data_IF_328321476945
#
_entry.id   IF_328321476945
#
_cell.length_a   1.000
_cell.length_b   1.000
_cell.length_c   1.000
_cell.angle_alpha   90.00
_cell.angle_beta   90.00
_cell.angle_gamma   90.00
#
_symmetry.space_group_name_H-M   'P 1'
#
loop_
_entity.id
_entity.type
_entity.pdbx_description
1 polymer ?
#
# COMPACT_ATOMS: atom_id res chain seq x y z
N UNK A 1 -14.88 -8.29 -54.13
CA UNK A 1 -15.14 -8.49 -52.60
C UNK A 1 -13.93 -8.36 -52.26
N UNK A 2 -14.20 -7.94 -50.89
CA UNK A 2 -12.54 -7.35 -50.84
C UNK A 2 -12.33 -8.45 -49.50
N UNK A 3 -10.76 -8.83 -49.07
CA UNK A 3 -10.12 -9.27 -48.09
C UNK A 3 -10.66 -9.14 -46.68
N UNK A 4 -10.73 -7.76 -47.00
CA UNK A 4 -11.57 -7.31 -45.39
C UNK A 4 -12.69 -7.46 -44.87
N UNK A 5 -13.46 -7.53 -45.61
CA UNK A 5 -15.10 -8.02 -45.67
C UNK A 5 -14.97 -9.69 -44.66
N UNK A 6 -14.04 -10.11 -45.12
CA UNK A 6 -14.20 -12.01 -44.85
C UNK A 6 -13.24 -11.79 -43.54
N UNK A 7 -12.44 -11.01 -43.32
CA UNK A 7 -11.70 -10.79 -41.87
C UNK A 7 -12.66 -10.34 -41.08
N UNK A 8 -13.41 -9.38 -40.89
CA UNK A 8 -14.22 -8.82 -40.08
C UNK A 8 -15.48 -10.19 -40.45
N UNK A 9 -15.84 -11.20 -41.00
CA UNK A 9 -17.06 -11.47 -40.82
C UNK A 9 -16.50 -12.74 -39.77
N UNK A 10 -15.09 -13.26 -39.87
CA UNK A 10 -14.56 -14.43 -39.32
C UNK A 10 -14.06 -13.60 -37.88
N UNK A 11 -13.77 -12.17 -37.80
CA UNK A 11 -13.80 -11.46 -36.26
C UNK A 11 -15.29 -11.79 -35.63
N UNK A 12 -16.28 -11.62 -36.07
CA UNK A 12 -17.61 -11.91 -36.22
C UNK A 12 -18.15 -12.80 -35.13
N UNK A 13 -17.83 -13.93 -36.20
CA UNK A 13 -18.08 -15.15 -36.07
C UNK A 13 -17.82 -15.42 -34.42
N UNK A 14 -16.03 -15.31 -34.54
CA UNK A 14 -15.11 -15.60 -33.26
C UNK A 14 -15.38 -14.93 -32.13
N UNK A 15 -16.41 -13.39 -32.32
CA UNK A 15 -16.89 -13.22 -30.65
C UNK A 15 -18.66 -13.76 -30.33
N UNK A 16 -19.11 -14.20 -31.93
CA UNK A 16 -20.28 -14.98 -31.15
C UNK A 16 -20.38 -16.53 -30.92
N UNK A 17 -19.36 -16.87 -30.92
CA UNK A 17 -18.50 -18.52 -30.44
C UNK A 17 -18.67 -18.55 -28.74
N UNK A 18 -17.65 -17.41 -28.59
CA UNK A 18 -17.20 -16.67 -27.35
C UNK A 18 -18.08 -16.41 -26.20
N UNK A 19 -19.23 -15.97 -26.85
CA UNK A 19 -20.46 -15.19 -26.04
C UNK A 19 -21.64 -16.40 -26.01
N UNK A 20 -21.29 -17.34 -26.92
CA UNK A 20 -22.30 -18.80 -26.45
C UNK A 20 -21.69 -19.63 -25.69
N UNK A 21 -20.49 -19.58 -25.55
CA UNK A 21 -19.62 -20.51 -24.26
C UNK A 21 -19.68 -20.07 -23.34
N UNK A 22 -19.85 -18.64 -22.85
CA UNK A 22 -20.20 -17.68 -21.58
C UNK A 22 -21.79 -18.38 -21.02
N UNK A 23 -22.45 -18.13 -22.58
CA UNK A 23 -23.99 -18.86 -22.25
C UNK A 23 -24.16 -20.08 -20.91
N UNK A 24 -23.46 -20.66 -22.30
CA UNK A 24 -23.48 -22.10 -21.61
C UNK A 24 -22.71 -22.87 -20.10
N UNK A 25 -21.66 -21.44 -19.70
CA UNK A 25 -21.37 -21.72 -18.25
C UNK A 25 -22.06 -21.14 -17.21
N UNK A 26 -23.24 -20.42 -17.77
CA UNK A 26 -24.27 -19.92 -16.75
C UNK A 26 -25.58 -20.25 -16.39
N UNK A 27 -25.91 -21.58 -17.03
CA UNK A 27 -26.87 -22.63 -16.64
C UNK A 27 -27.05 -22.59 -15.52
N UNK A 28 -28.22 -22.76 -14.75
CA UNK A 28 -28.57 -23.07 -13.52
C UNK A 28 -28.98 -24.75 -13.30
N UNK A 29 -27.58 -25.20 -12.42
CA UNK A 29 -27.86 -26.59 -11.94
C UNK A 29 -29.07 -27.18 -11.25
N UNK A 30 -29.88 -27.82 -11.66
CA UNK A 30 -30.60 -28.44 -11.15
C UNK A 30 -30.73 -29.33 -9.68
N UNK A 31 -31.26 -29.32 -8.66
CA UNK A 31 -31.19 -30.12 -7.65
C UNK A 31 -31.65 -31.53 -7.97
N UNK A 32 -30.95 -32.40 -7.82
CA UNK A 32 -31.09 -33.58 -7.55
C UNK A 32 -30.96 -34.70 -6.27
N UNK A 33 -31.86 -34.64 -5.34
CA UNK A 33 -31.58 -35.37 -3.83
C UNK A 33 -31.31 -37.06 -4.43
N UNK A 34 -30.34 -37.17 -3.43
CA UNK A 34 -30.27 -38.88 -3.13
C UNK A 34 -30.10 -38.76 -1.41
N UNK A 35 -31.09 -39.28 -0.82
CA UNK A 35 -31.15 -39.83 0.44
C UNK A 35 -30.22 -40.88 0.01
N UNK A 36 -29.29 -41.76 0.93
CA UNK A 36 -29.59 -42.93 1.59
C UNK A 36 -28.73 -43.13 3.11
N UNK A 37 -29.12 -43.18 4.09
CA UNK A 37 -29.44 -44.10 5.56
C UNK A 37 -28.22 -44.65 5.71
N UNK A 38 -27.44 -44.36 6.93
CA UNK A 38 -27.81 -45.08 8.05
C UNK A 38 -27.63 -44.52 9.59
N UNK A 39 -28.36 -44.68 10.23
CA UNK A 39 -28.93 -44.53 11.53
C UNK A 39 -28.19 -45.05 12.68
N UNK A 40 -28.19 -45.62 13.79
CA UNK A 40 -28.91 -45.19 14.94
C UNK A 40 -28.21 -44.68 16.00
N UNK A 41 -28.79 -43.83 17.45
CA UNK A 41 -29.87 -44.07 17.78
C UNK A 41 -29.93 -42.46 18.55
N UNK A 42 -31.18 -42.62 19.30
CA UNK A 42 -31.53 -41.22 20.01
C UNK A 42 -30.96 -41.03 21.63
N UNK A 43 -30.86 -40.19 22.16
CA UNK A 43 -30.97 -39.78 23.62
C UNK A 43 -31.58 -38.53 23.34
N UNK A 44 -32.60 -38.26 24.78
CA UNK A 44 -33.39 -36.73 24.36
C UNK A 44 -32.63 -36.07 25.47
N UNK A 45 -33.33 -34.73 24.98
CA UNK A 45 -33.50 -33.72 25.80
C UNK A 45 -33.02 -32.49 26.50
N UNK A 46 -32.81 -31.31 25.47
CA UNK A 46 -32.10 -30.47 26.46
C UNK A 46 -32.31 -29.12 25.43
N UNK A 47 -33.18 -28.56 25.54
CA UNK A 47 -34.10 -27.57 24.60
C UNK A 47 -32.78 -26.33 24.50
N UNK A 48 -32.13 -26.01 23.42
CA UNK A 48 -30.86 -24.69 22.87
C UNK A 48 -31.34 -24.69 21.17
N UNK A 49 -31.79 -24.40 20.52
CA UNK A 49 -31.93 -24.17 19.15
C UNK A 49 -31.09 -23.22 19.52
N UNK A 50 -29.27 -23.76 18.76
CA UNK A 50 -28.20 -23.44 18.52
C UNK A 50 -28.87 -22.89 16.96
N UNK A 51 -28.92 -21.58 16.77
CA UNK A 51 -28.86 -20.56 15.79
C UNK A 51 -28.29 -21.02 15.25
N UNK A 52 -28.19 -21.25 13.55
CA UNK A 52 -26.96 -21.49 12.94
C UNK A 52 -26.14 -20.07 13.40
N UNK A 53 -24.88 -20.50 13.13
CA UNK A 53 -23.84 -18.63 13.23
C UNK A 53 -24.23 -17.76 12.34
N UNK A 54 -25.04 -16.87 12.76
CA UNK A 54 -25.52 -15.62 11.74
C UNK A 54 -24.24 -14.93 10.76
N UNK A 55 -23.05 -15.54 11.45
CA UNK A 55 -21.93 -15.23 10.32
C UNK A 55 -20.93 -16.34 10.18
N UNK A 56 -20.68 -16.98 9.09
CA UNK A 56 -19.85 -17.21 8.69
C UNK A 56 -19.16 -16.37 8.35
N UNK A 57 -18.30 -15.86 9.22
CA UNK A 57 -16.75 -15.10 8.91
C UNK A 57 -16.13 -15.91 8.04
N UNK A 58 -16.31 -15.32 6.83
CA UNK A 58 -15.05 -15.77 5.75
C UNK A 58 -14.07 -15.61 6.21
N UNK A 59 -13.05 -16.51 6.45
CA UNK A 59 -11.44 -16.04 6.79
C UNK A 59 -11.17 -15.18 6.16
N UNK A 60 -10.67 -14.09 6.54
CA UNK A 60 -10.62 -12.81 6.21
C UNK A 60 -8.67 -13.42 5.32
N UNK A 61 -8.83 -13.12 3.87
CA UNK A 61 -7.61 -13.64 3.45
C UNK A 61 -6.70 -13.42 4.44
N UNK A 62 -6.07 -14.55 4.27
CA UNK A 62 -5.13 -14.85 4.83
C UNK A 62 -3.60 -14.19 4.07
N UNK A 63 -2.93 -13.17 3.65
CA UNK A 63 -2.02 -12.96 3.14
C UNK A 63 -0.86 -13.73 3.46
N UNK A 64 -0.28 -14.46 3.54
CA UNK A 64 0.90 -15.10 4.19
C UNK A 64 1.81 -14.71 3.03
N UNK A 65 2.23 -13.43 2.96
CA UNK A 65 3.51 -12.54 2.23
C UNK A 65 4.62 -13.03 3.42
N UNK A 66 6.21 -13.88 3.26
CA UNK A 66 7.10 -13.42 3.74
C UNK A 66 7.86 -13.22 3.06
N UNK A 67 8.48 -12.38 3.25
CA UNK A 67 9.90 -11.30 2.36
C UNK A 67 11.18 -12.41 2.54
N UNK A 68 11.82 -12.65 1.60
CA UNK A 68 13.05 -12.86 1.29
C UNK A 68 14.21 -12.65 2.18
N UNK A 69 15.28 -13.85 2.88
CA UNK A 69 16.49 -12.83 3.26
C UNK A 69 17.20 -11.94 2.63
N UNK A 70 17.14 -11.84 1.34
CA UNK A 70 17.81 -10.70 0.50
C UNK A 70 17.15 -9.67 0.27
N UNK A 71 15.81 -9.79 1.08
CA UNK A 71 14.52 -8.68 0.82
C UNK A 71 14.67 -7.93 2.29
N UNK A 72 14.70 -8.98 2.97
CA UNK A 72 14.74 -8.57 4.29
C UNK A 72 15.85 -7.88 5.00
N UNK A 73 17.20 -8.26 4.60
CA UNK A 73 18.33 -7.58 4.89
C UNK A 73 18.54 -6.26 4.17
N UNK A 74 17.86 -6.09 2.80
CA UNK A 74 17.99 -4.64 1.88
C UNK A 74 17.02 -3.59 2.55
N UNK A 75 15.91 -4.23 3.35
CA UNK A 75 15.07 -3.06 3.45
C UNK A 75 14.94 -2.86 4.93
N UNK A 76 15.88 -3.50 6.04
CA UNK A 76 16.03 -3.92 7.10
C UNK A 76 14.33 -4.04 7.82
N UNK A 77 13.90 -5.23 7.40
CA UNK A 77 12.26 -5.12 7.56
C UNK A 77 12.04 -6.16 9.27
N UNK A 78 13.08 -6.44 9.77
CA UNK A 78 13.15 -6.78 10.96
C UNK A 78 13.68 -5.55 11.90
N UNK A 79 13.87 -4.32 11.96
CA UNK A 79 14.22 -3.57 12.41
C UNK A 79 12.74 -2.90 13.12
N UNK A 80 12.62 -3.05 14.59
CA UNK A 80 11.47 -2.23 14.74
C UNK A 80 10.89 -0.80 14.70
N UNK A 81 10.07 -0.44 14.15
CA UNK A 81 9.92 0.94 13.43
C UNK A 81 9.68 1.57 15.01
N UNK A 82 9.47 1.39 16.01
CA UNK A 82 9.25 2.29 17.01
C UNK A 82 10.64 2.29 18.03
N UNK A 83 11.62 0.93 18.07
CA UNK A 83 12.84 1.28 19.05
C UNK A 83 14.23 1.23 17.98
N UNK A 84 14.12 1.66 16.66
CA UNK A 84 14.98 1.58 16.13
C UNK A 84 16.08 2.73 16.18
N UNK A 85 17.39 2.27 16.20
CA UNK A 85 18.43 3.46 16.41
C UNK A 85 18.64 4.69 15.55
N UNK A 86 18.30 5.35 16.05
CA UNK A 86 18.47 6.81 15.34
C UNK A 86 19.72 6.93 14.22
N UNK A 87 20.02 7.05 12.80
CA UNK A 87 20.64 7.02 12.10
C UNK A 87 21.82 8.62 12.36
N UNK A 88 22.99 8.15 12.25
CA UNK A 88 23.82 9.27 12.73
C UNK A 88 23.79 9.97 12.03
N UNK A 89 24.40 11.86 11.79
CA UNK A 89 24.40 12.57 11.03
C UNK A 89 24.98 12.33 9.93
N UNK A 90 25.97 12.04 10.31
CA UNK A 90 27.08 11.34 8.28
C UNK A 90 26.61 10.64 8.15
N UNK A 91 25.90 9.78 8.66
CA UNK A 91 25.20 8.44 7.50
C UNK A 91 24.00 9.26 6.79
N UNK A 92 22.92 9.88 7.66
CA UNK A 92 22.11 10.62 6.91
C UNK A 92 23.05 11.49 5.99
N UNK A 93 23.72 12.44 5.89
CA UNK A 93 24.22 13.26 5.33
C UNK A 93 25.15 12.58 3.83
N UNK A 94 25.29 11.38 4.08
CA UNK A 94 25.72 10.75 2.76
C UNK A 94 24.57 10.34 1.96
N UNK A 95 23.55 9.78 2.82
CA UNK A 95 22.11 9.38 1.54
C UNK A 95 21.64 10.79 0.99
N UNK A 96 21.98 11.65 1.49
CA UNK A 96 21.33 13.14 0.89
C UNK A 96 21.78 13.20 -0.11
N UNK A 97 23.39 13.22 -0.21
CA UNK A 97 24.16 13.31 -1.12
C UNK A 97 24.38 12.33 -2.21
N UNK A 98 23.81 11.39 -1.83
CA UNK A 98 24.05 10.15 -2.78
C UNK A 98 22.45 10.41 -4.15
N UNK A 99 22.17 11.89 -3.76
CA UNK A 99 21.21 11.71 -4.87
C UNK A 99 21.33 13.18 -5.41
N UNK A 100 22.09 13.06 -6.63
CA UNK A 100 22.78 14.11 -8.08
C UNK A 100 21.79 15.50 -7.42
N UNK A 101 20.29 15.30 -7.83
CA UNK A 101 19.93 16.77 -7.48
C UNK A 101 19.73 17.51 -6.25
N UNK A 102 20.09 16.62 -5.19
CA UNK A 102 20.13 16.91 -3.87
C UNK A 102 21.84 16.71 -3.43
N UNK A 103 22.64 17.16 -4.08
CA UNK A 103 24.19 16.77 -3.94
C UNK A 103 24.78 18.02 -3.39
N UNK A 104 25.29 18.55 -2.37
CA UNK A 104 25.62 19.47 -1.80
C UNK A 104 25.02 20.67 -1.49
N UNK A 105 23.89 20.50 -1.50
CA UNK A 105 22.72 21.49 -0.58
C UNK A 105 23.26 21.68 0.79
N UNK A 106 23.83 22.53 1.43
CA UNK A 106 24.24 22.97 2.87
C UNK A 106 22.67 23.69 3.87
N UNK A 107 21.53 21.91 3.59
CA UNK A 107 20.03 22.60 3.67
C UNK A 107 20.28 23.18 5.22
N UNK A 108 19.81 24.40 5.58
CA UNK A 108 19.42 24.49 7.21
C UNK A 108 17.88 24.59 6.72
N UNK A 109 17.53 24.22 8.43
CA UNK A 109 16.40 24.30 8.87
C UNK A 109 16.12 25.62 8.82
N UNK A 110 14.89 26.67 8.52
CA UNK A 110 14.52 27.08 8.20
C UNK A 110 14.63 28.09 9.45
N UNK A 111 15.09 29.27 9.96
CA UNK A 111 15.14 29.97 11.38
C UNK A 111 13.22 30.96 11.03
N UNK A 112 13.14 30.53 12.68
CA UNK A 112 11.96 30.63 13.11
C UNK A 112 11.85 32.30 12.92
N UNK A 113 10.48 32.85 13.07
CA UNK A 113 10.32 34.00 13.24
C UNK A 113 10.47 34.73 14.80
N UNK A 114 11.13 35.62 14.87
CA UNK A 114 12.50 35.70 16.36
C UNK A 114 11.20 36.07 17.32
N UNK A 115 10.03 36.67 16.55
CA UNK A 115 9.46 37.71 17.59
C UNK A 115 8.71 36.69 18.71
N UNK A 116 8.04 35.29 17.89
CA UNK A 116 7.15 34.37 18.59
C UNK A 116 8.23 33.44 19.46
N UNK A 117 9.21 33.18 18.87
CA UNK A 117 10.69 32.00 19.81
C UNK A 117 10.72 32.94 21.39
N UNK A 118 11.07 34.52 21.00
CA UNK A 118 10.86 35.35 22.44
C UNK A 118 9.91 35.56 23.26
N UNK A 119 8.68 35.11 22.98
CA UNK A 119 7.29 35.35 23.30
C UNK A 119 7.20 33.80 24.18
N UNK A 120 8.14 32.95 23.85
CA UNK A 120 7.84 31.34 24.30
C UNK A 120 8.53 30.79 25.58
N UNK A 121 8.13 30.45 26.50
CA UNK A 121 8.90 29.89 27.58
C UNK A 121 9.82 28.73 27.17
N UNK A 122 10.93 28.37 27.80
CA UNK A 122 11.47 27.03 27.72
C UNK A 122 11.37 25.69 27.22
N UNK A 123 10.02 25.24 27.73
CA UNK A 123 9.30 24.49 27.69
C UNK A 123 8.69 24.28 26.35
N UNK A 124 7.83 25.05 25.73
CA UNK A 124 7.25 25.49 24.51
C UNK A 124 8.81 25.38 23.56
N UNK A 125 10.11 26.19 23.38
CA UNK A 125 10.88 26.39 22.89
C UNK A 125 11.04 25.02 22.61
N UNK A 126 11.17 23.84 23.56
CA UNK A 126 12.13 22.51 23.14
C UNK A 126 10.80 21.70 22.52
N UNK A 127 9.73 22.13 22.90
CA UNK A 127 8.73 21.37 21.70
C UNK A 127 8.29 22.05 20.74
N UNK A 128 8.54 23.21 20.12
CA UNK A 128 8.55 23.45 18.87
C UNK A 128 9.64 23.50 18.26
N UNK A 129 11.37 23.02 18.86
CA UNK A 129 12.26 22.79 18.01
C UNK A 129 12.21 21.48 18.19
N UNK A 130 11.34 20.47 18.44
CA UNK A 130 11.37 18.81 18.63
C UNK A 130 10.47 18.58 17.25
N UNK A 131 9.38 19.67 17.26
CA UNK A 131 8.56 19.07 16.18
C UNK A 131 9.13 19.66 14.80
N UNK A 132 9.95 20.89 14.49
CA UNK A 132 10.55 21.14 13.42
C UNK A 132 11.57 20.15 13.19
N UNK A 133 12.75 20.05 14.05
CA UNK A 133 13.10 19.21 13.54
C UNK A 133 12.55 17.58 12.71
N UNK A 134 11.65 17.14 13.28
CA UNK A 134 11.18 16.27 13.02
C UNK A 134 10.58 16.14 11.42
N UNK A 135 9.74 17.77 11.27
CA UNK A 135 9.27 18.20 10.22
C UNK A 135 10.53 18.05 8.86
N UNK A 136 11.59 18.64 9.42
CA UNK A 136 12.91 18.67 8.77
C UNK A 136 13.31 17.23 8.65
N UNK A 137 13.16 16.28 9.30
CA UNK A 137 13.97 15.19 9.17
C UNK A 137 12.69 14.15 8.34
N UNK A 138 11.81 14.81 7.99
CA UNK A 138 10.47 13.39 7.23
C UNK A 138 10.60 14.73 5.83
N UNK A 139 11.23 15.96 5.93
CA UNK A 139 11.63 16.01 4.47
C UNK A 139 12.13 15.54 3.63
N UNK A 140 13.49 14.62 4.28
CA UNK A 140 14.30 14.63 3.92
C UNK A 140 13.54 13.40 2.71
N UNK A 141 12.57 12.52 3.17
CA UNK A 141 12.20 11.61 2.65
C UNK A 141 11.57 11.24 1.22
N UNK A 142 10.75 12.71 0.81
CA UNK A 142 10.26 13.21 0.25
C UNK A 142 11.07 13.18 -1.27
N UNK A 143 12.26 13.84 -1.54
CA UNK A 143 13.25 13.98 -2.90
C UNK A 143 13.63 12.67 -3.01
N UNK A 144 13.97 11.32 -2.24
CA UNK A 144 14.47 10.13 -2.96
C UNK A 144 12.83 9.25 -3.70
N UNK A 145 12.13 9.66 -3.05
CA UNK A 145 10.73 9.21 -3.34
C UNK A 145 10.33 10.02 -4.73
N UNK A 146 10.54 11.41 -5.00
CA UNK A 146 9.62 11.57 -5.97
C UNK A 146 11.06 11.44 -6.91
N UNK A 147 12.26 11.59 -7.17
CA UNK A 147 13.13 10.81 -8.06
C UNK A 147 13.20 9.58 -8.04
N UNK A 148 12.38 8.74 -7.27
CA UNK A 148 12.17 7.03 -7.69
C UNK A 148 10.49 6.77 -8.19
N UNK A 149 10.29 8.14 -8.24
CA UNK A 149 8.38 7.93 -8.81
C UNK A 149 8.72 8.94 -10.63
N UNK A 150 10.03 9.73 -10.76
CA UNK A 150 10.45 10.13 -11.70
C UNK A 150 11.20 9.57 -12.60
N UNK A 151 11.79 8.38 -12.29
CA UNK A 151 12.73 7.04 -12.48
C UNK A 151 11.79 6.24 -13.05
N UNK A 152 10.81 6.09 -12.59
CA UNK A 152 9.66 5.04 -12.98
C UNK A 152 9.43 5.35 -13.90
N UNK A 153 8.48 6.46 -13.93
CA UNK A 153 7.70 7.17 -15.07
C UNK A 153 8.49 7.31 -16.72
N UNK A 154 9.93 7.54 -16.48
CA UNK A 154 10.70 8.32 -17.92
C UNK A 154 11.11 6.67 -18.04
N UNK A 155 11.54 5.79 -17.44
CA UNK A 155 12.59 4.45 -17.84
C UNK A 155 11.56 3.33 -17.61
N UNK A 156 10.68 3.24 -16.82
CA UNK A 156 10.06 2.18 -17.37
C UNK A 156 8.31 1.79 -17.44
N UNK A 157 8.44 2.43 -18.68
CA UNK A 157 7.01 3.33 -19.64
C UNK A 157 6.33 2.03 -19.85
N UNK A 158 7.68 0.90 -20.29
CA UNK A 158 6.92 -0.76 -20.92
C UNK A 158 6.36 -1.58 -19.68
N UNK A 159 6.29 -1.56 -18.39
CA UNK A 159 6.10 -2.09 -17.16
C UNK A 159 4.66 -1.84 -16.59
N UNK A 160 3.93 -3.78 -16.99
CA UNK A 160 2.64 -3.88 -16.99
C UNK A 160 2.24 -3.35 -15.48
N UNK A 161 3.36 -3.17 -14.53
CA UNK A 161 2.95 -3.16 -13.31
C UNK A 161 3.15 -1.67 -13.10
N UNK A 162 3.33 -1.13 -13.71
CA UNK A 162 3.29 0.52 -13.41
C UNK A 162 2.23 1.51 -12.80
N UNK A 163 1.37 0.92 -13.03
CA UNK A 163 -0.21 1.81 -12.70
C UNK A 163 0.15 1.02 -11.57
N UNK A 164 0.11 -0.29 -10.63
CA UNK A 164 0.08 -0.69 -9.47
C UNK A 164 0.95 -0.07 -8.58
N UNK A 165 2.40 0.15 -9.19
CA UNK A 165 3.57 0.75 -8.50
C UNK A 165 3.35 2.51 -8.49
N UNK A 166 3.24 2.87 -8.86
CA UNK A 166 2.48 4.36 -8.90
C UNK A 166 1.43 4.59 -8.20
N UNK A 167 0.97 3.69 -8.09
CA UNK A 167 -0.31 4.16 -6.90
C UNK A 167 -0.05 3.73 -5.57
N UNK A 168 1.18 2.86 -5.33
CA UNK A 168 1.81 2.65 -3.81
C UNK A 168 2.22 3.80 -3.48
N UNK A 169 3.42 4.53 -4.48
CA UNK A 169 4.00 5.43 -4.13
C UNK A 169 3.20 6.99 -3.72
N UNK A 170 2.21 6.87 -4.66
CA UNK A 170 0.99 8.09 -4.61
C UNK A 170 0.26 8.04 -2.97
N UNK A 171 0.45 6.91 -2.66
CA UNK A 171 -0.41 6.36 -1.16
C UNK A 171 0.78 6.83 -0.03
N UNK A 172 1.88 6.12 -0.02
CA UNK A 172 3.45 6.56 0.74
C UNK A 172 3.13 7.80 0.50
N UNK A 173 3.06 9.09 -0.16
CA UNK A 173 3.37 10.44 -0.36
C UNK A 173 2.32 10.74 0.16
N UNK A 174 1.09 10.57 -0.35
CA UNK A 174 0.00 11.31 0.60
C UNK A 174 -0.22 10.63 2.18
N UNK A 175 0.20 9.82 2.43
CA UNK A 175 0.56 9.55 4.18
C UNK A 175 2.01 10.27 4.88
N UNK A 176 2.72 10.26 3.90
CA UNK A 176 4.29 11.68 4.11
C UNK A 176 3.19 12.92 4.70
N UNK A 177 2.93 13.20 3.72
CA UNK A 177 1.99 14.46 3.83
C UNK A 177 1.05 14.81 5.04
N UNK A 178 0.19 13.82 4.72
CA UNK A 178 -0.69 13.48 6.16
C UNK A 178 0.28 13.85 6.99
N UNK A 179 1.20 13.22 7.74
CA UNK A 179 1.90 13.29 8.76
C UNK A 179 2.71 14.55 8.88
N UNK A 180 3.32 15.42 8.01
CA UNK A 180 3.68 16.64 8.06
C UNK A 180 2.72 17.63 8.19
N UNK A 181 1.19 17.56 7.74
CA UNK A 181 0.27 18.20 8.13
C UNK A 181 0.00 18.14 9.67
N UNK A 182 -0.35 17.08 9.82
CA UNK A 182 -0.60 16.28 11.58
C UNK A 182 0.62 17.43 12.11
N UNK A 183 1.66 17.18 12.49
CA UNK A 183 2.77 17.56 12.70
C UNK A 183 2.40 19.13 12.96
N UNK A 184 2.10 19.88 11.97
CA UNK A 184 1.73 21.46 12.10
C UNK A 184 0.50 21.72 12.70
N UNK A 185 -0.52 20.98 12.52
CA UNK A 185 -1.63 21.10 13.46
C UNK A 185 -1.79 20.91 14.92
N UNK A 186 -0.80 19.99 15.53
CA UNK A 186 -0.47 20.25 16.58
C UNK A 186 0.61 21.26 17.25
N UNK A 187 1.19 21.90 15.99
CA UNK A 187 1.58 23.39 16.75
C UNK A 187 1.08 24.36 17.39
#
# INVERSE_FOLDING_TARGET
MSTLEEQVFALQQQLASLQAQIQTASGPTPMQSVDDTARPTPMQQGENAAMPPLHSFGTRPHYDWSPSDALMDLMELDTPIHHAKALPDSERKAIIEAYPPMAHLDYRAPATIPTAERMMNRGQKYEDTAIKQLQYLLSAAFRPLDILIHEMFTHENGNPNLERYSTMLRDIRRLLLHVCSMMTQQR
#
